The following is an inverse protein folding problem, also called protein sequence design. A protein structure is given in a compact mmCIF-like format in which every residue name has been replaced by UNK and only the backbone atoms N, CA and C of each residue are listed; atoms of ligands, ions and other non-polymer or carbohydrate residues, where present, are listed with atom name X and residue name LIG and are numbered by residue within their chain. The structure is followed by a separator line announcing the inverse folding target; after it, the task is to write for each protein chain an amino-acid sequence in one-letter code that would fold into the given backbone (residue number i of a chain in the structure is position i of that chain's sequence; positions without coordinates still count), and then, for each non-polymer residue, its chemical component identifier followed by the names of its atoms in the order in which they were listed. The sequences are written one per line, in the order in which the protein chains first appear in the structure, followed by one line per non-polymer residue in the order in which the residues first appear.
data_IF_286650695583
#
_entry.id   IF_286650695583
#
_cell.length_a   1.000
_cell.length_b   1.000
_cell.length_c   1.000
_cell.angle_alpha   90.00
_cell.angle_beta   90.00
_cell.angle_gamma   90.00
#
_symmetry.space_group_name_H-M   'P 1'
#
loop_
_entity.id
_entity.type
_entity.pdbx_description
1 polymer ?
#
# COMPACT_ATOMS: atom_id res chain seq x y z
N UNK A 1 -6.60 1.78 9.63
CA UNK A 1 -5.58 2.19 9.52
C UNK A 1 -5.90 3.67 8.92
N UNK A 2 -5.31 4.95 9.55
CA UNK A 2 -4.68 6.88 8.54
C UNK A 2 -3.23 6.80 8.61
N UNK A 3 -2.78 6.85 7.27
CA UNK A 3 -1.63 7.38 7.04
C UNK A 3 -1.57 8.89 6.54
N UNK A 4 -1.03 10.05 7.09
CA UNK A 4 -1.21 11.46 6.71
C UNK A 4 0.09 11.51 5.87
N UNK A 5 0.15 12.44 5.09
CA UNK A 5 1.13 13.08 3.92
C UNK A 5 2.51 13.83 4.97
N UNK A 6 3.46 13.47 5.18
CA UNK A 6 4.37 14.68 5.98
C UNK A 6 4.11 15.92 5.04
N UNK A 7 3.46 15.72 4.22
CA UNK A 7 2.87 17.85 3.42
C UNK A 7 1.71 16.76 1.97
N UNK A 8 0.94 17.90 1.66
CA UNK A 8 0.28 18.19 0.27
C UNK A 8 0.75 17.50 -0.77
N UNK A 9 0.23 16.57 -1.27
CA UNK A 9 0.96 15.76 -3.04
C UNK A 9 0.89 17.59 -3.91
N UNK A 10 2.09 17.89 -4.44
CA UNK A 10 2.07 19.85 -5.22
C UNK A 10 1.78 18.78 -6.75
N UNK A 11 1.58 19.50 -7.66
CA UNK A 11 1.45 19.33 -9.09
C UNK A 11 3.12 18.50 -9.60
N UNK A 12 2.89 17.21 -10.02
CA UNK A 12 4.20 15.98 -10.38
C UNK A 12 4.73 15.52 -9.04
N UNK A 13 4.60 15.76 -7.89
CA UNK A 13 4.57 14.98 -6.88
C UNK A 13 2.89 13.76 -6.60
N UNK A 14 3.83 12.21 -6.69
CA UNK A 14 2.88 10.88 -6.52
C UNK A 14 3.25 10.40 -5.03
N UNK A 15 2.12 10.09 -4.57
CA UNK A 15 2.61 9.16 -3.21
C UNK A 15 2.69 7.58 -3.42
N UNK A 16 3.40 7.01 -3.09
CA UNK A 16 3.65 5.44 -2.87
C UNK A 16 3.24 4.65 -1.76
N UNK A 17 2.65 3.48 -1.78
CA UNK A 17 2.87 3.11 -0.41
C UNK A 17 3.48 1.64 -0.52
N UNK A 18 4.78 1.87 0.13
CA UNK A 18 5.57 0.65 0.22
C UNK A 18 4.99 -0.12 1.45
N UNK A 19 4.54 -1.69 0.89
CA UNK A 19 4.17 -2.58 1.90
C UNK A 19 4.85 -3.56 2.02
N UNK A 20 5.31 -4.22 3.19
CA UNK A 20 6.64 -4.78 3.08
C UNK A 20 5.68 -6.30 3.71
N UNK A 21 5.51 -7.32 2.63
CA UNK A 21 5.08 -8.18 2.82
C UNK A 21 5.86 -9.58 3.62
N UNK A 22 5.01 -10.66 4.27
CA UNK A 22 5.02 -11.78 4.95
C UNK A 22 5.42 -12.71 4.32
N UNK A 23 5.43 -14.31 5.11
CA UNK A 23 5.03 -15.13 4.15
C UNK A 23 3.80 -15.41 4.33
N UNK A 24 3.12 -15.30 2.70
CA UNK A 24 1.92 -15.52 2.56
C UNK A 24 1.45 -17.05 1.32
N UNK A 25 -0.04 -17.25 1.73
CA UNK A 25 -0.07 -18.77 1.51
C UNK A 25 -0.37 -18.43 -0.18
N UNK A 26 -0.55 -19.30 -1.29
CA UNK A 26 -0.26 -19.31 -2.03
C UNK A 26 -1.85 -19.27 -2.67
N UNK A 27 -2.09 -18.40 -3.68
CA UNK A 27 -3.46 -17.45 -4.26
C UNK A 27 -3.64 -16.67 -3.27
N UNK A 28 -3.26 -16.29 -2.20
CA UNK A 28 -3.55 -14.89 -1.17
C UNK A 28 -2.99 -13.70 -2.42
N UNK A 29 -4.13 -12.62 -2.06
CA UNK A 29 -3.55 -11.47 -2.35
C UNK A 29 -3.86 -10.54 -1.09
N UNK A 30 -2.99 -9.83 -1.03
CA UNK A 30 -3.23 -8.58 -0.15
C UNK A 30 -4.13 -7.25 -0.54
N UNK A 31 -5.58 -7.22 -1.38
CA UNK A 31 -6.01 -5.72 -1.08
C UNK A 31 -5.64 -4.64 -0.31
N UNK A 32 -5.56 -3.39 -1.12
CA UNK A 32 -5.42 -2.36 -0.39
C UNK A 32 -6.58 -1.37 -0.77
N UNK A 33 -7.31 -0.80 -0.40
CA UNK A 33 -8.12 -0.33 -0.10
C UNK A 33 -8.56 1.13 0.95
N UNK A 34 -9.33 2.28 0.33
CA UNK A 34 -9.76 2.99 1.05
C UNK A 34 -10.78 2.61 2.46
N UNK A 35 -10.64 3.35 3.41
CA UNK A 35 -11.92 3.11 4.46
C UNK A 35 -13.28 3.51 3.84
N UNK A 36 -13.36 3.72 2.82
CA UNK A 36 -14.95 4.32 1.75
C UNK A 36 -14.93 2.98 0.91
N UNK A 37 -13.60 1.91 1.18
CA UNK A 37 -13.76 0.82 0.29
C UNK A 37 -13.33 1.29 -1.67
N UNK A 38 -12.86 2.47 -2.11
CA UNK A 38 -12.08 2.64 -3.08
C UNK A 38 -11.04 1.65 -3.01
N UNK A 39 -10.94 0.68 -4.34
CA UNK A 39 -9.57 0.47 -4.43
C UNK A 39 -8.44 1.02 -4.23
N UNK A 40 -7.58 1.04 -4.40
CA UNK A 40 -6.02 1.77 -4.31
C UNK A 40 -5.01 0.62 -4.86
N UNK A 41 -4.91 -0.73 -4.66
CA UNK A 41 -4.26 -1.03 -5.81
C UNK A 41 -4.21 -2.75 -4.65
N UNK A 42 -3.42 -3.52 -5.31
CA UNK A 42 -3.28 -5.21 -4.77
C UNK A 42 -1.61 -5.22 -4.35
N UNK A 43 -0.93 -5.89 -3.65
CA UNK A 43 0.06 -6.44 -3.48
C UNK A 43 0.17 -7.96 -3.35
N UNK A 44 0.35 -8.74 -4.47
CA UNK A 44 0.27 -9.91 -4.33
C UNK A 44 1.88 -10.69 -4.01
N UNK A 45 2.01 -11.88 -3.73
CA UNK A 45 3.34 -12.37 -3.67
C UNK A 45 3.97 -12.78 -4.95
N UNK A 46 3.85 -12.22 -5.93
CA UNK A 46 4.60 -12.06 -7.05
C UNK A 46 6.14 -13.00 -6.98
N UNK A 47 6.50 -14.10 -7.52
CA UNK A 47 7.85 -15.38 -7.06
C UNK A 47 7.77 -16.52 -6.45
N UNK A 48 8.84 -16.96 -7.23
CA UNK A 48 8.89 -18.91 -6.66
C UNK A 48 10.13 -18.98 -5.78
N UNK A 49 10.28 -17.55 -4.99
CA UNK A 49 11.54 -17.91 -3.52
C UNK A 49 10.95 -18.53 -2.34
N UNK A 50 10.95 -19.51 -2.25
CA UNK A 50 11.26 -20.31 -1.38
C UNK A 50 12.20 -19.86 -0.29
N UNK A 51 11.37 -19.46 0.96
CA UNK A 51 12.14 -18.93 2.13
C UNK A 51 12.28 -17.57 2.26
N UNK A 52 11.97 -17.40 1.28
CA UNK A 52 12.22 -15.24 1.77
C UNK A 52 10.46 -15.03 1.76
N UNK A 53 10.38 -14.14 2.67
CA UNK A 53 9.33 -13.36 2.79
C UNK A 53 8.85 -12.48 1.47
N UNK A 54 7.41 -12.16 1.33
CA UNK A 54 7.40 -11.68 -0.01
C UNK A 54 7.52 -10.16 0.00
N UNK A 55 8.44 -9.90 -1.17
CA UNK A 55 9.08 -8.55 -0.94
C UNK A 55 8.21 -7.08 -0.60
N UNK A 56 8.88 -6.21 -0.63
CA UNK A 56 8.12 -4.60 -0.41
C UNK A 56 7.78 -4.53 -1.87
N UNK A 57 6.52 -4.66 -1.79
CA UNK A 57 5.49 -4.29 -2.75
C UNK A 57 5.48 -2.47 -3.14
N UNK A 58 5.06 -1.49 -3.76
CA UNK A 58 5.27 -0.34 -3.54
C UNK A 58 3.95 0.13 -4.78
N UNK A 59 2.71 0.59 -4.01
CA UNK A 59 1.50 1.01 -4.62
C UNK A 59 1.47 2.54 -4.94
N UNK A 60 1.43 2.57 -6.05
CA UNK A 60 1.03 4.11 -6.32
C UNK A 60 -0.22 4.32 -5.56
N UNK A 61 -0.51 5.64 -5.06
CA UNK A 61 -1.48 5.98 -4.34
C UNK A 61 -2.49 6.83 -5.19
N UNK A 62 -3.27 7.08 -5.85
CA UNK A 62 -4.01 7.81 -6.37
C UNK A 62 -4.55 9.34 -5.57
N UNK A 63 -4.18 11.07 -6.35
CA UNK A 63 -4.81 11.67 -5.74
C UNK A 63 -5.89 11.96 -4.91
N UNK A 64 -6.92 11.27 -6.29
CA UNK A 64 -8.33 11.36 -5.75
C UNK A 64 -8.46 10.84 -4.39
N UNK A 65 -8.40 9.96 -3.89
CA UNK A 65 -8.33 9.25 -2.36
C UNK A 65 -7.96 9.86 -1.41
N UNK A 66 -6.94 10.66 -0.97
CA UNK A 66 -6.47 11.76 -0.02
C UNK A 66 -7.67 12.66 0.22
N UNK A 67 -8.13 12.81 1.86
CA UNK A 67 -8.99 13.57 2.39
C UNK A 67 -8.11 14.16 3.36
N UNK A 68 -7.92 15.63 3.17
CA UNK A 68 -7.23 16.73 4.40
C UNK A 68 -5.79 16.01 4.12
N UNK A 69 -5.14 16.05 3.40
CA UNK A 69 -3.62 15.26 3.62
C UNK A 69 -3.57 13.93 4.03
N UNK A 70 -4.94 13.02 4.44
CA UNK A 70 -4.66 12.38 5.19
C UNK A 70 -5.34 10.86 3.99
N UNK A 71 -5.33 9.42 4.58
CA UNK A 71 -5.69 8.71 3.85
C UNK A 71 -5.64 7.82 5.07
N UNK A 72 -6.98 7.39 4.94
CA UNK A 72 -7.55 6.04 5.75
C UNK A 72 -7.74 5.03 4.61
N UNK A 73 -7.01 3.67 5.30
CA UNK A 73 -6.47 2.29 4.52
C UNK A 73 -7.06 1.48 5.28
N UNK A 74 -7.25 0.75 4.28
CA UNK A 74 -7.98 -0.57 4.88
C UNK A 74 -7.25 -1.80 3.98
N UNK A 75 -6.46 -2.82 4.82
CA UNK A 75 -5.96 -4.10 4.14
C UNK A 75 -6.82 -5.00 4.44
N UNK A 76 -7.00 -6.00 3.24
CA UNK A 76 -7.97 -7.15 3.45
C UNK A 76 -7.26 -8.32 2.88
N UNK A 77 -6.95 -9.70 3.06
CA UNK A 77 -6.23 -10.70 2.56
C UNK A 77 -7.71 -11.48 1.40
N UNK A 78 -7.57 -11.48 0.36
CA UNK A 78 -8.71 -12.01 -0.76
C UNK A 78 -7.98 -13.42 -1.19
N UNK A 79 -8.37 -14.42 -1.19
CA UNK A 79 -8.46 -15.84 -1.55
C UNK A 79 -8.91 -16.05 -2.84
N UNK A 80 -8.26 -17.11 -3.45
CA UNK A 80 -9.02 -16.97 -4.33
C UNK A 80 -10.52 -17.74 -4.78
N UNK A 81 -10.62 -18.11 -3.34
CA UNK A 81 -12.12 -18.74 -2.92
C UNK A 81 -13.20 -17.60 -2.90
N UNK A 82 -12.73 -16.38 -3.01
CA UNK A 82 -13.59 -15.31 -2.71
C UNK A 82 -13.49 -14.91 -1.21
N UNK A 83 -13.01 -15.27 -0.13
CA UNK A 83 -13.12 -15.09 0.84
C UNK A 83 -12.03 -13.79 1.40
N UNK A 84 -12.58 -13.12 2.00
CA UNK A 84 -11.87 -11.80 2.65
C UNK A 84 -11.68 -11.61 3.67
N UNK A 85 -10.48 -11.46 4.51
CA UNK A 85 -10.04 -11.71 5.94
C UNK A 85 -8.98 -10.14 6.45
N UNK A 86 -9.25 -9.89 7.36
CA UNK A 86 -7.59 -8.99 7.87
C UNK A 86 -6.38 -9.28 7.32
N UNK A 87 -5.84 -8.84 7.25
CA UNK A 87 -4.40 -9.44 7.09
C UNK A 87 -3.59 -9.83 8.97
N UNK A 88 -2.36 -10.43 8.92
CA UNK A 88 -2.12 -10.27 10.37
C UNK A 88 -0.52 -9.66 10.13
N UNK A 89 0.13 -9.60 11.20
CA UNK A 89 1.24 -8.77 11.66
C UNK A 89 2.61 -9.61 10.98
N UNK A 90 2.26 -10.53 10.57
CA UNK A 90 2.93 -11.89 10.15
C UNK A 90 2.87 -11.77 8.45
N UNK A 91 1.80 -11.73 8.13
CA UNK A 91 1.28 -11.40 6.76
C UNK A 91 1.95 -9.67 5.80
N UNK A 92 1.58 -8.69 6.98
CA UNK A 92 1.69 -7.38 6.73
C UNK A 92 3.08 -6.90 7.80
N UNK A 93 3.66 -7.26 7.06
CA UNK A 93 5.23 -6.66 8.36
C UNK A 93 5.43 -5.01 8.77
N UNK A 94 4.96 -4.71 7.50
CA UNK A 94 5.51 -2.70 7.31
C UNK A 94 4.70 -2.05 6.71
N UNK A 95 4.32 -1.55 6.87
CA UNK A 95 3.68 -0.23 5.62
C UNK A 95 4.45 1.00 5.91
N UNK A 96 4.51 1.58 4.77
CA UNK A 96 5.19 3.24 5.10
C UNK A 96 4.70 3.74 3.39
N UNK A 97 4.22 5.11 3.41
CA UNK A 97 4.15 5.82 2.80
C UNK A 97 5.46 7.02 2.48
N UNK A 98 5.56 7.05 1.20
CA UNK A 98 6.49 7.83 0.55
C UNK A 98 5.94 8.70 -0.15
N UNK A 99 6.72 10.03 -0.74
CA UNK A 99 6.45 10.82 -1.85
C UNK A 99 7.35 10.64 -3.02
N UNK A 100 6.95 10.49 -4.19
CA UNK A 100 7.90 10.69 -4.67
C UNK A 100 7.37 11.67 -5.92
N UNK A 101 8.68 12.69 -6.77
CA UNK A 101 8.37 13.41 -7.41
C UNK A 101 9.71 14.36 -7.78
N UNK A 102 9.53 15.63 -8.12
CA UNK A 102 10.75 15.94 -8.70
C UNK A 102 10.93 16.49 -6.94
N UNK A 103 12.25 16.38 -5.86
CA UNK A 103 12.51 17.00 -5.23
C UNK A 103 11.81 18.42 -5.19
N UNK A 104 11.44 18.60 -3.84
CA UNK A 104 11.11 20.15 -3.98
C UNK A 104 12.93 21.26 -4.01
N UNK A 105 12.31 21.81 -5.32
CA UNK A 105 13.46 22.72 -6.01
C UNK A 105 13.65 23.59 -4.82
N UNK A 106 14.74 23.81 -3.78
CA UNK A 106 14.50 24.97 -2.70
C UNK A 106 15.05 26.66 -3.69
N UNK A 107 14.09 27.06 -3.50
CA UNK A 107 13.84 28.24 -4.62
C UNK A 107 15.50 29.02 -4.20
N UNK A 108 15.98 29.88 -5.12
CA UNK A 108 17.10 30.47 -4.82
C UNK A 108 16.51 32.26 -4.35
#
# INVERSE_FOLDING_TARGET
MVLALPHPLRQGEAAILAVTLGPLTRGQTVEVATSDGVPIGAAAPFGPQRGQGAGTVTIPVPAGVWRDGRLALRLHITTHDGRSRPPTADEVKEIRLSIIGPTPQSPP
#
